data_IF_282850540192
#
_entry.id   IF_282850540192
#
_cell.length_a   1.000
_cell.length_b   1.000
_cell.length_c   1.000
_cell.angle_alpha   90.00
_cell.angle_beta   90.00
_cell.angle_gamma   90.00
#
_symmetry.space_group_name_H-M   'P 1'
#
loop_
_entity.id
_entity.type
_entity.pdbx_description
1 polymer ?
#
# COMPACT_ATOMS: atom_id res chain seq x y z
N UNK A 1 16.94 15.57 32.92
CA UNK A 1 16.56 13.65 32.38
C UNK A 1 16.48 13.68 31.39
N UNK A 2 16.82 13.25 30.57
CA UNK A 2 16.06 12.78 29.40
C UNK A 2 14.88 12.57 29.36
N UNK A 3 14.06 12.53 28.23
CA UNK A 3 12.38 12.32 28.45
C UNK A 3 13.01 11.92 26.80
N UNK A 4 11.61 10.41 26.70
CA UNK A 4 11.24 9.78 25.80
C UNK A 4 10.23 10.53 25.45
N UNK A 5 10.30 9.99 23.79
CA UNK A 5 8.99 10.37 23.09
C UNK A 5 7.48 9.31 23.17
N UNK A 6 7.08 9.94 24.39
CA UNK A 6 6.04 9.26 25.14
C UNK A 6 4.67 8.72 23.84
N UNK A 7 4.78 9.68 22.57
CA UNK A 7 3.97 8.59 22.10
C UNK A 7 3.78 7.52 21.54
N UNK A 8 5.34 7.28 21.68
CA UNK A 8 5.63 5.55 21.45
C UNK A 8 4.64 4.46 22.14
N UNK A 9 4.10 5.19 23.65
CA UNK A 9 3.51 4.83 24.54
C UNK A 9 1.88 4.31 24.56
N UNK A 10 1.73 5.02 23.64
CA UNK A 10 -0.01 5.20 22.99
C UNK A 10 -0.35 3.58 22.34
N UNK A 11 0.64 3.20 21.62
CA UNK A 11 0.32 2.70 20.64
C UNK A 11 -0.33 1.52 20.90
N UNK A 12 -1.50 0.87 20.93
CA UNK A 12 -2.12 -0.34 21.18
C UNK A 12 -1.18 -1.87 20.41
N UNK A 13 -0.58 -2.60 21.68
CA UNK A 13 -0.38 -4.06 21.13
C UNK A 13 1.01 -3.73 20.14
N UNK A 14 1.18 -5.36 19.90
CA UNK A 14 1.97 -5.38 18.79
C UNK A 14 1.76 -5.26 17.15
N UNK A 15 2.64 -4.52 16.64
CA UNK A 15 2.10 -4.20 15.15
C UNK A 15 1.28 -5.52 14.10
N UNK A 16 0.43 -5.37 13.77
CA UNK A 16 -0.30 -6.67 12.96
C UNK A 16 0.81 -7.84 12.49
N UNK A 17 0.99 -7.53 12.13
CA UNK A 17 2.12 -8.71 11.61
C UNK A 17 2.92 -9.43 11.55
N UNK A 18 3.31 -8.51 12.71
CA UNK A 18 4.34 -9.35 14.48
C UNK A 18 3.46 -10.39 14.67
N UNK A 19 1.64 -9.98 15.30
CA UNK A 19 1.16 -10.37 15.88
C UNK A 19 1.07 -11.99 15.29
N UNK A 20 0.65 -12.30 13.87
CA UNK A 20 0.54 -12.91 13.15
C UNK A 20 1.71 -13.95 12.92
N UNK A 21 2.51 -13.40 12.79
CA UNK A 21 3.95 -13.80 12.72
C UNK A 21 4.26 -15.20 13.92
N UNK A 22 4.19 -14.71 15.13
CA UNK A 22 4.01 -14.76 16.27
C UNK A 22 3.18 -15.85 16.69
N UNK A 23 2.10 -15.82 15.93
CA UNK A 23 0.92 -17.11 16.15
C UNK A 23 1.10 -18.48 14.91
N UNK A 24 1.39 -17.93 14.23
CA UNK A 24 1.88 -19.01 13.39
C UNK A 24 3.43 -19.68 13.38
N UNK A 25 4.35 -19.15 14.07
CA UNK A 25 5.45 -19.21 14.46
C UNK A 25 5.39 -20.55 15.79
N UNK A 26 4.05 -20.08 16.55
CA UNK A 26 4.42 -20.90 17.63
C UNK A 26 3.00 -22.61 17.08
N UNK A 27 2.53 -22.05 16.04
CA UNK A 27 1.72 -23.14 15.53
C UNK A 27 1.95 -23.97 14.78
N UNK A 28 3.04 -23.95 14.00
CA UNK A 28 4.31 -24.28 13.50
C UNK A 28 5.48 -25.27 14.60
N UNK A 29 5.75 -24.60 15.14
CA UNK A 29 6.49 -25.61 16.41
C UNK A 29 5.38 -26.22 17.30
N UNK A 30 4.24 -26.43 17.28
CA UNK A 30 3.65 -27.33 18.15
C UNK A 30 3.37 -28.64 17.22
N UNK A 31 3.14 -27.99 15.84
CA UNK A 31 2.60 -28.89 14.69
C UNK A 31 3.23 -29.27 13.34
N UNK A 32 4.61 -29.98 13.84
CA UNK A 32 5.52 -30.47 12.54
C UNK A 32 5.74 -30.47 11.59
N UNK A 33 4.35 -31.48 11.78
CA UNK A 33 3.53 -32.25 10.42
C UNK A 33 2.71 -31.30 9.38
N UNK A 34 2.49 -30.42 10.01
CA UNK A 34 0.92 -29.57 9.34
C UNK A 34 1.53 -28.65 8.31
N UNK A 35 1.17 -28.97 7.33
CA UNK A 35 1.61 -28.04 6.30
C UNK A 35 0.98 -26.41 5.91
N UNK A 36 1.56 -25.30 6.83
CA UNK A 36 0.76 -24.17 6.50
C UNK A 36 0.53 -23.64 5.00
N UNK A 37 -0.41 -23.11 4.42
CA UNK A 37 -0.52 -22.25 2.95
C UNK A 37 -0.71 -20.79 4.10
N UNK A 38 0.33 -20.18 3.18
CA UNK A 38 0.60 -18.59 3.95
C UNK A 38 -0.29 -17.84 2.98
N UNK A 39 -1.33 -17.51 2.63
CA UNK A 39 -1.98 -15.86 1.92
C UNK A 39 -2.39 -14.59 2.97
N UNK A 40 -1.52 -14.28 4.03
CA UNK A 40 -1.24 -13.23 4.69
C UNK A 40 -1.05 -12.19 4.36
N UNK A 41 0.35 -11.64 4.85
CA UNK A 41 1.27 -10.03 4.62
C UNK A 41 0.73 -9.83 3.23
N UNK A 42 0.81 -10.20 2.24
CA UNK A 42 0.71 -10.24 0.84
C UNK A 42 2.08 -9.59 0.08
N UNK A 43 2.98 -10.54 0.51
CA UNK A 43 4.32 -10.53 0.15
C UNK A 43 4.32 -11.60 -1.10
N UNK A 44 4.94 -10.62 -2.38
CA UNK A 44 5.10 -11.70 -3.82
C UNK A 44 5.84 -12.78 -3.62
N UNK A 45 5.49 -13.67 -4.58
CA UNK A 45 5.98 -14.95 -4.71
C UNK A 45 7.06 -15.36 -6.03
N UNK A 46 6.92 -15.10 -6.85
CA UNK A 46 7.16 -15.06 -8.49
C UNK A 46 8.67 -14.06 -8.14
N UNK A 47 9.61 -14.80 -8.67
CA UNK A 47 11.14 -14.97 -8.68
C UNK A 47 10.95 -13.04 -9.55
N UNK A 48 12.25 -12.24 -9.23
CA UNK A 48 12.24 -11.34 -10.28
C UNK A 48 12.31 -11.13 -12.01
N UNK A 49 11.54 -10.40 -12.69
CA UNK A 49 11.67 -10.48 -14.05
C UNK A 49 12.74 -10.63 -14.61
N UNK A 50 13.39 -11.39 -15.41
CA UNK A 50 14.74 -11.72 -16.09
C UNK A 50 15.34 -10.27 -16.67
N UNK A 51 14.36 -9.41 -17.46
CA UNK A 51 15.04 -7.94 -17.41
C UNK A 51 15.65 -7.56 -16.52
N UNK A 52 14.91 -7.59 -15.33
CA UNK A 52 15.67 -6.45 -14.11
C UNK A 52 16.39 -7.39 -13.57
N UNK A 53 15.97 -9.00 -13.22
CA UNK A 53 17.91 -9.67 -13.22
C UNK A 53 19.33 -9.22 -13.51
N UNK A 54 18.71 -9.18 -15.33
CA UNK A 54 20.09 -8.67 -15.83
C UNK A 54 20.29 -7.22 -16.04
N UNK A 55 19.18 -6.53 -15.58
CA UNK A 55 19.91 -5.07 -15.33
C UNK A 55 20.46 -4.39 -13.92
N UNK A 56 19.98 -5.47 -12.98
CA UNK A 56 21.01 -5.47 -11.65
C UNK A 56 22.61 -6.13 -11.65
N UNK A 57 22.53 -7.29 -12.18
CA UNK A 57 23.62 -8.06 -12.72
C UNK A 57 24.68 -6.52 -13.58
N UNK A 58 24.38 -6.20 -14.78
CA UNK A 58 25.08 -5.01 -15.32
C UNK A 58 25.40 -3.79 -14.53
N UNK A 59 24.34 -3.58 -13.50
CA UNK A 59 24.88 -2.56 -12.36
C UNK A 59 25.28 -2.74 -11.48
N UNK A 60 25.76 -3.56 -11.03
CA UNK A 60 26.27 -4.87 -9.81
C UNK A 60 27.91 -4.42 -10.58
N UNK A 61 28.63 -5.22 -12.13
CA UNK A 61 29.47 -4.94 -12.17
C UNK A 61 30.17 -3.97 -12.96
N UNK A 62 28.82 -2.73 -13.38
CA UNK A 62 29.16 -0.98 -12.88
C UNK A 62 29.80 -0.62 -11.91
N UNK A 63 29.87 -1.11 -11.15
CA UNK A 63 30.19 -0.71 -9.43
C UNK A 63 31.67 -1.46 -8.95
N UNK A 64 32.18 -2.15 -9.96
CA UNK A 64 33.67 -2.59 -9.86
C UNK A 64 34.47 -2.13 -10.91
N UNK A 65 34.50 -1.15 -11.37
CA UNK A 65 35.41 -0.34 -12.00
C UNK A 65 35.33 1.32 -11.03
N UNK A 66 36.53 2.38 -11.12
CA UNK A 66 36.64 3.69 -10.75
C UNK A 66 35.69 4.25 -12.03
N UNK A 67 36.00 3.87 -12.91
CA UNK A 67 35.13 4.59 -14.37
C UNK A 67 33.68 5.00 -14.45
N UNK A 68 33.49 3.38 -13.95
CA UNK A 68 32.03 3.67 -14.05
C UNK A 68 31.21 3.41 -12.54
N UNK A 69 31.61 3.37 -11.37
CA UNK A 69 31.77 3.44 -10.32
C UNK A 69 30.48 4.74 -9.60
N UNK A 70 29.22 4.47 -8.79
CA UNK A 70 28.35 5.87 -8.63
C UNK A 70 28.64 5.76 -6.96
N UNK A 71 28.99 6.73 -6.29
CA UNK A 71 28.92 7.11 -4.81
C UNK A 71 27.16 7.46 -4.44
N UNK A 72 26.82 8.37 -3.57
CA UNK A 72 25.64 8.79 -3.10
C UNK A 72 25.09 9.36 -4.30
N UNK A 73 23.78 8.86 -4.30
CA UNK A 73 22.40 8.95 -5.42
C UNK A 73 21.91 10.81 -5.13
N UNK A 74 21.68 10.81 -6.52
CA UNK A 74 20.81 12.35 -6.43
C UNK A 74 20.00 12.40 -5.41
N UNK A 75 19.75 13.73 -5.08
CA UNK A 75 18.78 13.78 -3.77
C UNK A 75 17.37 13.20 -4.41
N UNK A 76 16.89 13.56 -5.67
CA UNK A 76 15.64 13.16 -5.79
C UNK A 76 15.35 11.29 -6.20
N UNK A 77 16.62 11.03 -6.79
CA UNK A 77 16.82 9.83 -7.62
C UNK A 77 17.21 10.21 -8.92
N UNK A 78 18.05 9.31 -9.34
CA UNK A 78 19.00 9.39 -10.83
C UNK A 78 17.86 9.65 -11.88
N UNK A 79 18.08 10.40 -12.38
CA UNK A 79 17.56 11.20 -13.99
C UNK A 79 16.73 10.10 -14.82
N UNK A 80 17.68 9.12 -15.22
CA UNK A 80 17.00 7.98 -16.01
C UNK A 80 15.98 7.14 -15.15
N UNK A 81 15.76 7.02 -14.14
CA UNK A 81 14.69 6.61 -13.58
C UNK A 81 13.53 7.66 -13.24
N UNK A 82 13.77 8.62 -13.42
CA UNK A 82 12.81 10.06 -12.95
C UNK A 82 11.64 10.12 -14.42
N UNK A 83 12.93 10.12 -15.38
CA UNK A 83 12.15 9.81 -16.58
C UNK A 83 11.39 9.04 -17.07
N UNK A 84 12.40 7.61 -17.01
CA UNK A 84 11.27 6.57 -17.35
C UNK A 84 9.82 6.53 -16.82
N UNK A 85 9.62 6.84 -15.39
CA UNK A 85 8.64 7.12 -14.55
C UNK A 85 7.48 8.14 -15.15
N UNK A 86 8.34 9.18 -15.60
CA UNK A 86 6.86 9.88 -16.39
C UNK A 86 6.63 9.78 -17.40
N UNK A 87 7.67 9.30 -18.46
CA UNK A 87 7.33 8.76 -19.79
C UNK A 87 5.88 7.33 -19.66
N UNK A 88 6.36 7.05 -18.87
CA UNK A 88 5.40 5.98 -18.70
C UNK A 88 4.16 5.29 -18.29
N UNK A 89 4.42 6.27 -17.16
CA UNK A 89 3.58 6.19 -15.46
C UNK A 89 2.49 7.71 -16.02
N UNK A 90 2.65 8.69 -16.54
CA UNK A 90 2.52 9.84 -15.99
C UNK A 90 1.91 10.43 -18.30
N UNK A 91 2.95 10.67 -18.78
CA UNK A 91 2.63 11.02 -19.67
C UNK A 91 1.94 10.23 -20.93
N UNK A 92 2.18 9.02 -21.14
CA UNK A 92 1.27 7.95 -21.52
C UNK A 92 -0.37 7.57 -21.19
N UNK A 93 -0.49 8.75 -19.96
CA UNK A 93 -1.73 8.65 -19.10
C UNK A 93 -1.99 9.92 -18.97
N UNK A 94 -1.70 11.16 -20.21
CA UNK A 94 -1.93 12.55 -20.17
C UNK A 94 -1.99 13.42 -18.93
N UNK A 95 -1.34 12.90 -17.91
CA UNK A 95 -1.01 13.32 -16.66
C UNK A 95 0.14 14.42 -16.41
N UNK A 96 0.30 15.79 -16.62
CA UNK A 96 1.10 16.55 -16.71
C UNK A 96 2.09 16.28 -15.54
N UNK A 97 3.01 15.73 -15.35
CA UNK A 97 3.85 15.53 -14.23
C UNK A 97 5.60 15.85 -14.71
N UNK A 98 6.13 16.58 -13.77
CA UNK A 98 7.75 16.73 -14.46
C UNK A 98 8.51 16.07 -13.93
N UNK A 99 9.70 15.49 -14.49
CA UNK A 99 10.77 14.82 -13.77
C UNK A 99 11.09 15.10 -12.15
N UNK A 100 10.93 16.66 -11.98
CA UNK A 100 11.68 16.68 -10.71
C UNK A 100 10.61 16.92 -9.65
N UNK A 101 9.32 16.20 -10.28
CA UNK A 101 8.38 16.32 -9.26
C UNK A 101 8.20 14.85 -8.90
N UNK A 102 9.21 13.95 -9.08
CA UNK A 102 8.96 12.87 -8.67
C UNK A 102 10.75 12.81 -7.73
N UNK A 103 10.26 11.87 -6.37
CA UNK A 103 11.36 11.64 -5.31
C UNK A 103 11.23 10.36 -5.01
N UNK A 104 12.42 9.59 -6.03
CA UNK A 104 12.62 8.54 -5.50
C UNK A 104 13.33 7.30 -4.14
N UNK A 105 12.18 6.89 -3.87
CA UNK A 105 12.87 6.28 -2.21
C UNK A 105 12.85 4.82 -2.36
N UNK A 106 13.06 4.29 -0.74
CA UNK A 106 13.27 2.74 -0.42
C UNK A 106 11.95 2.09 -0.22
N UNK A 107 10.97 2.74 -0.67
CA UNK A 107 9.78 2.17 -0.70
C UNK A 107 8.86 2.89 -0.39
N UNK A 108 7.18 2.82 -0.74
CA UNK A 108 5.94 3.05 -0.14
C UNK A 108 5.50 3.33 1.06
N UNK A 109 6.24 2.13 2.12
CA UNK A 109 5.80 2.60 3.34
C UNK A 109 7.01 3.09 4.27
N UNK A 110 7.84 3.63 3.66
CA UNK A 110 8.77 4.48 4.39
C UNK A 110 8.46 6.12 3.89
N UNK A 111 7.99 6.27 2.92
CA UNK A 111 7.10 7.77 2.24
C UNK A 111 5.99 7.76 3.08
N UNK A 112 5.25 6.65 2.93
CA UNK A 112 3.81 6.87 3.56
C UNK A 112 3.90 6.78 5.16
N UNK A 113 4.91 6.40 6.05
CA UNK A 113 5.04 6.76 7.18
C UNK A 113 6.10 8.56 7.19
N UNK A 114 6.41 8.65 6.59
CA UNK A 114 7.27 10.11 6.69
C UNK A 114 6.87 11.09 6.30
N UNK A 115 5.95 11.04 5.54
CA UNK A 115 4.81 12.08 4.59
C UNK A 115 4.28 12.80 5.60
N UNK A 116 3.71 12.80 6.63
CA UNK A 116 3.29 13.45 7.79
C UNK A 116 4.26 14.64 8.10
N UNK A 117 5.60 14.23 8.22
CA UNK A 117 6.28 15.72 8.29
C UNK A 117 6.09 16.62 8.11
N UNK A 118 5.34 16.56 6.66
CA UNK A 118 5.33 18.00 6.14
C UNK A 118 3.95 19.19 6.53
N UNK A 119 3.69 18.28 7.77
CA UNK A 119 2.47 18.98 8.23
C UNK A 119 2.05 19.14 9.66
N UNK A 120 1.71 20.38 10.26
CA UNK A 120 1.69 20.56 11.80
C UNK A 120 0.74 19.39 12.49
N UNK A 121 1.16 19.78 13.81
CA UNK A 121 0.83 18.62 15.05
C UNK A 121 -0.62 19.00 15.04
N UNK A 122 -1.15 20.18 14.87
CA UNK A 122 -2.40 20.35 15.02
C UNK A 122 -3.50 19.74 13.69
N UNK A 123 -2.61 19.59 12.77
CA UNK A 123 -3.54 19.26 11.43
C UNK A 123 -4.11 17.81 12.08
N UNK A 124 -5.94 17.93 11.51
CA UNK A 124 -6.17 16.54 11.63
C UNK A 124 -6.18 15.81 10.54
N UNK A 125 -6.21 14.27 10.45
CA UNK A 125 -6.08 13.15 9.63
C UNK A 125 -7.56 12.76 9.28
N UNK A 126 -7.90 12.58 8.34
CA UNK A 126 -8.84 11.32 7.80
C UNK A 126 -8.22 10.25 6.82
N UNK A 127 -8.85 8.65 7.35
CA UNK A 127 -8.10 7.81 6.65
C UNK A 127 -9.91 6.56 6.55
N UNK A 128 -9.55 6.10 5.20
CA UNK A 128 -10.99 5.28 4.78
C UNK A 128 -10.47 4.18 6.51
N UNK A 129 -11.74 3.42 6.59
CA UNK A 129 -11.44 2.14 7.97
C UNK A 129 -12.46 1.26 7.24
N UNK A 130 -11.79 -0.05 6.87
CA UNK A 130 -10.23 -0.03 7.37
C UNK A 130 -9.46 0.25 6.12
N UNK A 131 -8.00 0.56 6.35
CA UNK A 131 -7.33 0.49 5.70
C UNK A 131 -5.69 0.16 6.25
N UNK A 132 -4.20 0.32 5.24
CA UNK A 132 -3.30 0.18 5.87
C UNK A 132 -2.99 0.78 7.13
N UNK A 133 -2.43 0.00 7.76
CA UNK A 133 -2.14 0.75 9.67
C UNK A 133 -0.65 1.84 10.08
N UNK A 134 -0.26 1.79 8.95
CA UNK A 134 1.06 3.04 8.69
C UNK A 134 0.77 4.25 8.65
N UNK A 135 -0.73 4.45 7.90
CA UNK A 135 -1.16 5.80 8.10
C UNK A 135 -1.37 6.32 9.24
N UNK A 136 -2.32 5.90 10.21
CA UNK A 136 -2.32 6.11 12.00
C UNK A 136 -1.22 5.70 12.48
N UNK A 137 -0.32 4.47 12.58
CA UNK A 137 0.74 4.87 13.46
C UNK A 137 1.95 5.24 13.50
N UNK A 138 2.03 6.08 12.18
CA UNK A 138 3.06 6.60 11.91
C UNK A 138 2.55 8.52 12.58
N UNK A 139 1.39 8.44 12.34
CA UNK A 139 0.32 9.85 13.17
C UNK A 139 0.55 9.97 14.65
N UNK A 140 0.08 8.66 15.02
CA UNK A 140 0.23 8.45 16.30
C UNK A 140 2.00 8.66 16.77
N UNK A 141 2.87 7.85 16.50
CA UNK A 141 4.35 8.39 16.46
C UNK A 141 4.90 9.98 16.74
N UNK A 142 3.91 10.45 15.95
CA UNK A 142 4.48 12.06 15.39
C UNK A 142 3.41 12.83 16.57
N UNK A 143 2.30 12.09 17.04
CA UNK A 143 2.03 13.00 17.61
C UNK A 143 0.35 13.43 17.76
N UNK A 144 0.00 13.06 16.68
CA UNK A 144 -1.43 13.45 15.93
C UNK A 144 -2.50 13.62 16.18
N UNK A 145 -2.66 11.82 16.78
CA UNK A 145 -3.96 11.49 17.16
C UNK A 145 -4.84 11.38 18.49
N UNK A 146 -4.45 12.48 19.41
CA UNK A 146 -4.87 12.25 20.71
C UNK A 146 -5.06 10.85 21.76
N UNK A 147 -6.14 10.62 22.19
CA UNK A 147 -6.13 9.37 23.07
C UNK A 147 -6.82 8.36 21.94
N UNK A 148 -5.73 7.05 22.58
CA UNK A 148 -6.64 6.08 21.93
C UNK A 148 -7.73 5.25 23.21
N UNK A 149 -9.25 5.23 22.61
CA UNK A 149 -10.29 4.54 23.03
C UNK A 149 -10.67 3.55 22.91
N UNK A 150 -9.59 2.63 24.00
CA UNK A 150 -9.84 0.76 24.26
C UNK A 150 -11.31 0.01 23.55
N UNK A 151 -12.37 1.27 23.81
CA UNK A 151 -13.70 0.32 23.75
C UNK A 151 -14.30 0.05 21.96
N UNK A 152 -14.02 1.70 21.71
CA UNK A 152 -14.39 2.19 20.43
C UNK A 152 -12.60 1.38 19.00
N UNK A 153 -11.76 1.52 20.03
CA UNK A 153 -10.79 0.97 18.59
C UNK A 153 -10.08 2.05 17.99
N UNK A 154 -11.10 3.46 18.33
CA UNK A 154 -10.28 4.45 17.85
C UNK A 154 -9.53 5.69 18.16
N UNK A 155 -8.71 6.77 17.72
CA UNK A 155 -8.38 7.81 18.22
C UNK A 155 -8.90 8.59 18.03
N UNK A 156 -9.05 9.27 19.54
CA UNK A 156 -9.90 10.61 19.59
C UNK A 156 -9.71 11.85 18.53
N UNK A 157 -8.12 12.16 17.99
CA UNK A 157 -8.14 13.11 17.30
C UNK A 157 -7.60 12.62 15.68
N UNK A 158 -8.89 11.72 15.34
CA UNK A 158 -8.64 11.24 13.73
C UNK A 158 -10.14 10.59 13.61
N UNK A 159 -10.19 11.24 12.20
CA UNK A 159 -11.19 11.02 11.35
C UNK A 159 -11.20 10.00 10.48
N UNK A 160 -12.28 8.70 11.07
CA UNK A 160 -12.12 7.64 10.29
C UNK A 160 -13.44 7.48 9.38
N UNK A 161 -12.84 7.31 8.24
CA UNK A 161 -14.21 7.29 7.24
C UNK A 161 -14.40 5.93 7.12
N UNK A 162 -15.54 5.09 7.25
CA UNK A 162 -16.15 3.93 7.18
C UNK A 162 -16.12 3.32 5.84
N UNK A 163 -15.67 2.48 5.29
CA UNK A 163 -15.59 1.71 4.13
C UNK A 163 -15.82 0.33 4.30
N UNK A 164 -16.93 0.36 3.76
CA UNK A 164 -18.13 -0.79 4.43
C UNK A 164 -19.18 -1.87 2.78
N UNK A 165 -19.49 -2.86 3.41
CA UNK A 165 -20.33 -3.40 2.53
C UNK A 165 -21.11 -2.60 2.00
N UNK A 166 -21.73 -1.99 3.26
CA UNK A 166 -23.49 -1.09 2.84
C UNK A 166 -23.25 -0.27 2.19
N UNK A 167 -21.97 0.63 2.14
CA UNK A 167 -22.02 1.69 1.25
C UNK A 167 -20.87 0.81 -0.13
N UNK A 168 -21.09 0.19 -0.56
CA UNK A 168 -19.78 -0.59 -1.57
C UNK A 168 -18.57 -0.08 -1.44
N UNK A 169 -18.15 0.20 -0.45
CA UNK A 169 -16.58 0.65 -0.45
C UNK A 169 -16.16 1.81 -0.66
N UNK A 170 -17.32 2.90 -0.61
CA UNK A 170 -17.16 4.47 -1.38
C UNK A 170 -17.23 5.01 0.22
N UNK A 171 -16.11 5.43 0.78
CA UNK A 171 -16.40 6.26 2.11
C UNK A 171 -17.16 7.65 1.92
N UNK A 172 -18.14 7.83 2.58
CA UNK A 172 -18.70 9.28 2.54
C UNK A 172 -17.31 10.49 2.44
N UNK A 173 -17.90 11.92 2.77
CA UNK A 173 -17.25 12.95 2.59
C UNK A 173 -17.50 12.92 4.19
N UNK A 174 -16.39 13.08 4.90
CA UNK A 174 -15.91 13.28 6.66
C UNK A 174 -17.11 14.62 6.79
N UNK A 175 -17.95 14.83 7.62
CA UNK A 175 -18.62 15.86 8.32
C UNK A 175 -18.09 17.36 8.90
N UNK A 176 -16.49 16.45 9.91
CA UNK A 176 -15.59 17.41 10.09
C UNK A 176 -14.75 17.76 8.85
N UNK A 177 -14.24 18.71 8.50
CA UNK A 177 -13.26 19.02 7.48
C UNK A 177 -12.31 18.43 7.42
N UNK A 178 -11.38 17.39 7.29
CA UNK A 178 -10.00 17.54 7.52
C UNK A 178 -8.69 18.34 6.72
N UNK A 179 -7.47 18.05 7.45
CA UNK A 179 -6.51 18.82 6.50
C UNK A 179 -5.78 17.88 6.02
N UNK A 180 -5.78 16.65 6.21
CA UNK A 180 -4.90 15.64 5.53
C UNK A 180 -5.89 14.49 4.73
N UNK A 181 -5.96 13.88 3.68
CA UNK A 181 -6.76 12.79 3.69
C UNK A 181 -5.78 11.34 3.08
N UNK A 182 -5.97 10.21 3.53
CA UNK A 182 -5.09 9.56 3.15
C UNK A 182 -6.29 8.28 2.25
N UNK A 183 -5.71 8.43 0.75
CA UNK A 183 -6.81 7.45 0.36
C UNK A 183 -5.67 6.43 -0.30
N UNK A 184 -6.10 5.29 -0.45
CA UNK A 184 -5.01 3.90 -0.68
C UNK A 184 -6.36 2.99 -1.61
N UNK A 185 -6.14 3.16 -3.28
CA UNK A 185 -6.77 2.91 -3.92
C UNK A 185 -6.03 2.44 -5.30
N UNK A 186 -5.98 1.15 -5.23
CA UNK A 186 -6.90 0.11 -5.07
C UNK A 186 -6.54 -0.15 -3.46
N UNK A 187 -7.84 -0.41 -2.64
CA UNK A 187 -7.42 -0.33 -1.16
C UNK A 187 -6.86 -1.85 -0.45
N UNK A 188 -5.81 -1.64 0.54
CA UNK A 188 -5.76 -2.60 1.14
C UNK A 188 -6.16 -2.52 2.56
N UNK A 189 -6.61 -3.65 3.36
CA UNK A 189 -6.87 -4.47 2.61
C UNK A 189 -8.24 -4.91 1.63
N UNK A 190 -9.40 -4.47 1.44
CA UNK A 190 -10.78 -4.64 0.83
C UNK A 190 -10.44 -5.14 -0.73
N UNK A 191 -9.03 -4.71 -1.17
CA UNK A 191 -9.42 -4.92 -2.67
C UNK A 191 -10.32 -3.94 -3.71
N UNK A 192 -10.79 -2.95 -3.09
CA UNK A 192 -11.63 -2.18 -3.65
C UNK A 192 -10.63 -1.05 -4.07
N UNK A 193 -11.80 -0.33 -5.07
CA UNK A 193 -11.39 1.50 -5.33
C UNK A 193 -12.53 1.83 -6.11
N UNK A 194 -12.04 3.04 -6.14
CA UNK A 194 -12.90 4.17 -6.34
C UNK A 194 -13.18 4.70 -8.15
N UNK A 195 -14.86 4.71 -8.55
CA UNK A 195 -14.21 5.32 -9.79
C UNK A 195 -13.84 6.50 -10.59
N UNK A 196 -13.38 6.83 -11.82
CA UNK A 196 -13.25 8.31 -12.05
C UNK A 196 -13.92 9.16 -11.41
N UNK A 197 -15.00 8.71 -11.98
CA UNK A 197 -15.94 9.89 -11.10
C UNK A 197 -15.85 10.13 -9.90
N UNK A 198 -15.71 8.81 -8.82
CA UNK A 198 -15.88 9.16 -7.69
C UNK A 198 -14.45 9.48 -7.15
N UNK A 199 -13.47 9.95 -7.64
CA UNK A 199 -11.95 9.78 -7.35
C UNK A 199 -11.54 11.54 -7.60
N UNK A 200 -12.85 11.82 -8.61
CA UNK A 200 -12.84 13.06 -9.30
C UNK A 200 -13.70 14.23 -8.04
N UNK A 201 -14.42 13.82 -6.90
CA UNK A 201 -15.43 14.09 -6.64
C UNK A 201 -14.43 14.62 -4.52
N UNK A 202 -13.25 13.64 -4.63
CA UNK A 202 -12.42 13.45 -3.74
C UNK A 202 -11.84 15.16 -3.73
N UNK A 203 -11.10 14.94 -5.11
CA UNK A 203 -10.32 16.25 -5.36
C UNK A 203 -10.75 17.18 -5.43
N UNK A 204 -12.13 17.42 -5.92
CA UNK A 204 -12.97 18.64 -5.69
C UNK A 204 -13.40 18.88 -4.03
N UNK A 205 -13.46 18.03 -3.47
CA UNK A 205 -13.50 18.20 -1.67
C UNK A 205 -12.64 18.72 -1.32
N UNK A 206 -11.02 18.08 -1.95
CA UNK A 206 -10.36 18.54 -1.10
C UNK A 206 -9.65 19.90 -1.37
N UNK A 207 -9.87 20.40 -2.62
CA UNK A 207 -9.57 21.70 -3.03
C UNK A 207 -10.39 22.73 -2.54
N UNK A 208 -11.90 22.66 -2.67
CA UNK A 208 -12.79 23.11 -1.76
C UNK A 208 -12.67 23.58 -0.64
N UNK A 209 -12.10 22.64 0.09
CA UNK A 209 -11.91 22.38 1.51
C UNK A 209 -10.20 22.47 1.91
N UNK A 210 -9.59 22.96 1.18
CA UNK A 210 -7.95 23.23 1.38
C UNK A 210 -7.11 21.78 1.96
N UNK A 211 -7.76 20.76 1.98
CA UNK A 211 -7.29 20.19 2.62
C UNK A 211 -6.31 19.21 1.31
N UNK A 212 -5.23 18.55 1.65
CA UNK A 212 -4.45 17.61 1.20
C UNK A 212 -4.65 16.07 1.19
N UNK A 213 -4.71 15.05 -0.05
CA UNK A 213 -4.67 14.26 -0.32
C UNK A 213 -3.48 13.58 -0.40
N UNK A 214 -2.79 12.91 0.76
CA UNK A 214 -2.23 11.39 0.53
C UNK A 214 -2.92 10.05 -0.29
N UNK A 215 -2.06 10.14 -1.64
CA UNK A 215 -3.05 8.92 -2.64
C UNK A 215 -2.15 8.09 -2.23
N UNK A 216 -2.43 6.48 -1.96
CA UNK A 216 -1.06 5.38 -2.00
C UNK A 216 -1.72 4.48 -2.87
N UNK A 217 -0.95 4.64 -4.21
CA UNK A 217 -1.31 3.72 -5.66
C UNK A 217 -0.57 2.70 -5.60
N UNK A 218 -0.16 2.13 -4.49
CA UNK A 218 0.77 0.72 -4.33
C UNK A 218 0.10 -0.07 -5.05
N UNK A 219 -0.93 -0.52 -5.46
CA UNK A 219 -1.51 -1.58 -5.99
C UNK A 219 -2.02 -1.63 -7.80
N UNK A 220 -1.95 0.39 -8.33
CA UNK A 220 -2.42 0.43 -9.24
C UNK A 220 -1.96 -0.46 -10.57
N UNK A 221 -0.87 -1.48 -10.34
CA UNK A 221 -0.58 -2.23 -11.74
C UNK A 221 -1.19 -3.55 -12.23
N UNK A 222 -2.63 -3.59 -10.74
CA UNK A 222 -3.98 -4.92 -10.45
C UNK A 222 -4.70 -4.13 -11.01
N UNK A 223 -5.51 -2.92 -11.60
CA UNK A 223 -6.45 -2.16 -11.79
C UNK A 223 -6.67 -3.10 -13.27
N UNK A 224 -7.80 -3.46 -13.54
CA UNK A 224 -8.78 -3.98 -14.71
C UNK A 224 -9.83 -3.77 -15.01
N UNK A 225 -10.31 -2.94 -14.57
CA UNK A 225 -11.66 -1.69 -14.56
C UNK A 225 -11.41 -0.48 -15.21
N UNK A 226 -11.58 -0.14 -16.77
CA UNK A 226 -11.26 0.79 -17.68
C UNK A 226 -12.17 2.28 -16.77
N UNK A 227 -12.92 2.38 -15.69
CA UNK A 227 -13.50 3.22 -15.21
C UNK A 227 -12.54 3.24 -13.86
N UNK A 228 -11.75 3.09 -13.65
CA UNK A 228 -10.70 3.16 -12.57
C UNK A 228 -9.57 3.47 -12.94
N UNK A 229 -9.30 5.16 -12.01
CA UNK A 229 -8.35 5.75 -12.66
C UNK A 229 -6.86 5.12 -11.88
N UNK A 230 -5.90 5.00 -12.87
CA UNK A 230 -4.50 4.51 -12.15
C UNK A 230 -3.49 5.73 -11.39
N UNK A 231 -3.85 6.78 -11.51
CA UNK A 231 -3.12 8.26 -11.05
C UNK A 231 -4.44 8.80 -10.58
N UNK A 232 -4.20 9.54 -9.27
CA UNK A 232 -5.05 11.29 -8.95
C UNK A 232 -4.74 11.40 -9.94
N UNK A 233 -3.29 12.30 -10.71
CA UNK A 233 -3.85 13.42 -11.59
C UNK A 233 -4.07 12.84 -12.91
N UNK A 234 -4.93 11.91 -12.89
CA UNK A 234 -5.85 11.74 -13.69
C UNK A 234 -7.37 12.80 -13.98
N UNK A 235 -7.08 13.37 -12.60
CA UNK A 235 -8.37 13.91 -12.30
C UNK A 235 -8.22 15.62 -12.20
N UNK A 236 -8.97 16.14 -12.78
CA UNK A 236 -8.54 17.46 -12.79
C UNK A 236 -8.92 18.58 -11.44
N UNK A 237 -7.33 19.45 -11.32
CA UNK A 237 -7.50 20.01 -10.24
C UNK A 237 -6.70 18.87 -9.49
N UNK A 238 -5.97 18.13 -9.31
CA UNK A 238 -5.21 17.00 -8.46
C UNK A 238 -3.80 17.09 -8.08
N UNK A 239 -3.17 18.09 -9.01
CA UNK A 239 -2.08 18.79 -9.16
C UNK A 239 -2.03 19.90 -7.70
N UNK A 240 -3.29 20.45 -7.26
CA UNK A 240 -3.08 21.45 -6.27
C UNK A 240 -3.23 21.00 -4.97
N UNK A 241 -4.05 19.68 -4.39
CA UNK A 241 -4.50 19.25 -3.28
C UNK A 241 -4.05 17.41 -3.57
N UNK A 242 -3.12 17.09 -4.29
CA UNK A 242 -2.74 15.55 -4.02
C UNK A 242 -1.26 15.20 -3.79
N UNK A 243 -0.56 14.89 -3.45
CA UNK A 243 0.51 13.60 -2.97
C UNK A 243 -0.09 12.73 -3.58
N UNK A 244 0.89 11.68 -4.64
CA UNK A 244 0.77 10.66 -5.13
C UNK A 244 2.38 9.74 -4.42
N UNK A 245 1.75 8.36 -3.85
CA UNK A 245 3.32 7.33 -3.77
C UNK A 245 2.90 6.27 -3.96
N UNK A 246 4.01 5.63 -4.80
CA UNK A 246 3.91 4.51 -5.80
C UNK A 246 4.63 3.87 -5.08
N UNK A 247 4.85 2.80 -5.46
CA UNK A 247 5.62 1.02 -5.14
C UNK A 247 5.79 0.46 -6.78
N UNK A 248 7.37 -0.34 -6.91
CA UNK A 248 7.94 -1.06 -7.60
C UNK A 248 7.42 -2.47 -6.82
N UNK A 249 7.15 -2.61 -5.37
CA UNK A 249 7.31 -3.92 -4.23
C UNK A 249 5.96 -4.67 -4.87
N UNK A 250 4.86 -4.37 -5.37
CA UNK A 250 4.13 -5.06 -5.64
C UNK A 250 3.73 -5.43 -6.84
N UNK A 251 4.28 -4.55 -7.98
CA UNK A 251 4.28 -4.60 -9.71
C UNK A 251 5.32 -5.38 -9.91
N UNK A 252 6.65 -4.74 -9.27
CA UNK A 252 8.07 -5.67 -9.86
C UNK A 252 8.70 -6.50 -9.25
N UNK A 253 8.00 -7.37 -7.76
CA UNK A 253 8.38 -7.88 -7.02
C UNK A 253 9.64 -7.51 -5.96
N UNK A 254 9.69 -5.62 -5.71
CA UNK A 254 10.73 -5.42 -4.98
C UNK A 254 10.41 -5.47 -3.69
N UNK A 255 9.62 -6.61 -3.43
CA UNK A 255 9.46 -6.57 -1.93
C UNK A 255 10.53 -6.79 -0.98
N UNK A 256 11.63 -7.05 -1.30
CA UNK A 256 13.32 -7.69 -1.08
C UNK A 256 14.02 -6.45 -1.51
N UNK A 257 13.51 -6.02 -2.69
CA UNK A 257 14.77 -4.99 -3.27
C UNK A 257 14.59 -3.87 -2.87
N UNK A 258 13.57 -3.02 -2.34
CA UNK A 258 13.06 -1.85 -1.67
C UNK A 258 13.29 -0.79 -2.91
N UNK A 259 12.14 -0.66 -3.63
CA UNK A 259 12.30 0.64 -4.34
C UNK A 259 10.91 1.15 -4.15
N UNK A 260 10.59 2.79 -4.70
CA UNK A 260 9.31 3.19 -4.40
C UNK A 260 9.46 4.73 -4.98
N UNK A 261 8.28 5.78 -5.41
CA UNK A 261 8.49 6.81 -5.26
C UNK A 261 7.59 8.02 -5.12
N UNK A 262 7.90 8.88 -5.03
CA UNK A 262 6.08 10.08 -4.49
C UNK A 262 6.19 11.45 -5.56
N UNK A 263 5.29 11.86 -5.85
CA UNK A 263 4.86 12.63 -6.39
C UNK A 263 4.57 13.68 -5.65
N UNK A 264 5.04 15.03 -5.98
CA UNK A 264 4.76 16.06 -5.05
C UNK A 264 4.38 17.21 -5.59
N UNK A 265 3.54 17.66 -6.63
CA UNK A 265 3.24 18.75 -7.76
C UNK A 265 3.97 20.36 -6.65
N UNK A 266 4.48 21.03 -7.59
CA UNK A 266 4.70 21.96 -7.41
C UNK A 266 3.60 23.19 -7.31
N UNK A 267 2.90 22.95 -7.36
CA UNK A 267 1.29 23.62 -7.80
C UNK A 267 1.08 23.31 -6.31
N UNK A 268 1.23 22.35 -5.26
CA UNK A 268 0.79 22.22 -4.38
C UNK A 268 1.33 22.63 -3.09
N UNK A 269 0.67 24.04 -2.89
CA UNK A 269 0.73 25.20 -1.85
C UNK A 269 -0.21 24.55 -0.30
N UNK A 270 0.12 25.06 1.03
CA UNK A 270 -0.37 25.06 1.94
C UNK A 270 0.08 26.32 2.48
N UNK A 271 -1.06 27.43 2.38
CA UNK A 271 -0.71 29.10 2.63
C UNK A 271 0.60 29.17 1.39
N UNK A 272 1.66 30.29 2.07
CA UNK A 272 3.05 30.10 0.92
C UNK A 272 3.91 29.09 1.14
N UNK A 273 3.65 27.94 1.82
CA UNK A 273 4.32 26.72 1.48
C UNK A 273 4.61 25.89 0.68
N UNK A 274 5.26 25.88 0.01
CA UNK A 274 5.71 24.54 -1.10
C UNK A 274 5.88 23.33 -0.01
N UNK A 275 4.88 22.16 -0.88
CA UNK A 275 5.16 21.15 0.02
C UNK A 275 6.26 20.15 -0.85
N UNK A 276 6.29 20.45 -2.10
CA UNK A 276 7.53 20.04 -2.98
C UNK A 276 8.73 20.31 -2.31
N UNK A 277 8.92 21.72 -1.88
CA UNK A 277 10.48 22.21 -1.44
C UNK A 277 10.68 21.67 -0.27
N UNK A 278 9.36 21.29 0.38
CA UNK A 278 9.23 21.29 1.91
C UNK A 278 9.95 19.34 1.78
N UNK A 279 9.11 18.75 1.23
CA UNK A 279 9.52 17.29 0.84
C UNK A 279 11.16 16.91 0.43
N UNK A 280 11.48 17.84 -0.80
CA UNK A 280 12.59 17.97 -1.56
C UNK A 280 13.60 18.14 -0.06
N UNK A 281 13.76 18.84 0.55
CA UNK A 281 14.32 19.31 1.72
C UNK A 281 14.60 18.21 2.68
N UNK A 282 13.22 17.67 3.02
CA UNK A 282 12.93 16.49 3.74
C UNK A 282 13.65 15.31 3.65
N UNK A 283 13.90 14.90 2.11
CA UNK A 283 14.50 14.17 1.57
C UNK A 283 16.06 13.90 1.22
N UNK A 284 16.71 15.19 1.19
CA UNK A 284 17.95 14.91 0.92
C UNK A 284 18.61 15.70 2.44
N UNK A 285 17.41 15.60 3.84
CA UNK A 285 18.13 16.22 4.86
C UNK A 285 18.15 14.36 5.83
N UNK A 286 17.11 13.58 5.51
CA UNK A 286 17.47 12.09 6.19
C UNK A 286 17.32 10.94 5.52
N UNK A 287 17.56 11.28 4.21
CA UNK A 287 17.76 10.10 3.21
C UNK A 287 19.23 10.21 2.50
N UNK A 288 19.70 9.30 1.95
CA UNK A 288 21.15 9.80 1.37
C UNK A 288 20.58 8.74 -0.39
N UNK A 289 19.52 8.67 -0.60
CA UNK A 289 18.94 7.97 -2.23
C UNK A 289 18.80 6.59 -1.99
N UNK A 290 18.01 6.28 -2.69
CA UNK A 290 17.99 4.34 -3.13
C UNK A 290 19.26 3.93 -3.80
N UNK A 291 19.52 2.91 -3.43
CA UNK A 291 20.76 2.30 -4.15
C UNK A 291 20.97 2.52 -5.78
N UNK A 292 21.91 2.93 -6.50
CA UNK A 292 22.34 2.87 -7.79
C UNK A 292 21.71 1.48 -8.94
N UNK A 293 22.16 0.64 -8.40
CA UNK A 293 21.98 -0.62 -9.11
C UNK A 293 19.95 -1.11 -8.34
N UNK A 294 19.47 -0.58 -7.49
CA UNK A 294 18.32 -0.81 -7.37
C UNK A 294 17.52 0.22 -8.59
N UNK A 295 18.21 1.19 -8.45
CA UNK A 295 17.17 2.29 -9.42
C UNK A 295 17.78 1.69 -10.81
N UNK A 296 18.50 1.27 -11.54
CA UNK A 296 18.80 0.44 -12.56
C UNK A 296 17.77 -0.78 -13.05
N UNK A 297 17.63 -1.34 -11.80
CA UNK A 297 17.00 -2.80 -12.40
C UNK A 297 15.02 -1.80 -12.23
N UNK A 298 14.97 -0.80 -11.13
CA UNK A 298 13.90 0.54 -11.21
C UNK A 298 13.65 0.49 -13.35
N UNK A 299 14.78 1.21 -13.79
CA UNK A 299 14.65 1.37 -15.00
C UNK A 299 14.08 0.58 -15.87
N UNK A 300 14.52 -0.77 -15.98
CA UNK A 300 14.27 -1.81 -16.47
C UNK A 300 13.26 -2.21 -16.53
N UNK A 301 12.23 -2.07 -15.42
CA UNK A 301 10.46 -2.10 -15.06
C UNK A 301 10.17 -1.49 -16.37
N UNK A 302 10.38 -0.37 -17.01
CA UNK A 302 9.81 0.29 -18.10
C UNK A 302 10.19 -0.03 -19.56
N UNK A 303 11.46 -1.21 -19.68
CA UNK A 303 11.39 -1.52 -20.84
C UNK A 303 10.72 -2.39 -21.22
N UNK A 304 10.58 -2.79 -22.81
CA UNK A 304 9.31 -3.15 -23.59
C UNK A 304 9.53 -4.85 -23.04
N UNK A 305 10.67 -5.75 -22.82
CA UNK A 305 10.50 -6.60 -22.38
C UNK A 305 10.19 -6.78 -20.82
N UNK A 306 10.39 -5.47 -19.81
CA UNK A 306 10.46 -5.55 -18.51
C UNK A 306 8.98 -5.54 -18.26
N UNK A 307 8.18 -4.36 -19.27
CA UNK A 307 6.30 -4.84 -19.55
C UNK A 307 6.03 -5.55 -19.95
N UNK A 308 6.25 -6.23 -20.57
CA UNK A 308 5.62 -7.84 -20.80
C UNK A 308 5.71 -8.68 -19.86
N UNK A 309 7.23 -9.08 -19.39
CA UNK A 309 7.18 -9.70 -18.42
C UNK A 309 6.44 -9.54 -16.79
N UNK A 310 6.30 -8.20 -16.64
CA UNK A 310 5.61 -7.89 -15.75
C UNK A 310 4.37 -8.26 -15.49
N UNK A 311 3.64 -7.80 -16.87
CA UNK A 311 2.20 -8.10 -17.25
C UNK A 311 1.66 -9.48 -17.32
N UNK A 312 2.51 -10.51 -17.43
CA UNK A 312 2.39 -11.70 -17.10
C UNK A 312 2.07 -12.49 -15.78
N UNK A 313 3.37 -11.70 -14.61
CA UNK A 313 2.90 -11.78 -13.32
C UNK A 313 2.04 -11.52 -12.32
N UNK A 314 1.69 -9.77 -13.16
CA UNK A 314 0.09 -9.47 -12.67
C UNK A 314 -0.86 -10.45 -13.14
N UNK A 315 -0.84 -11.14 -14.14
CA UNK A 315 -1.82 -12.06 -14.93
C UNK A 315 -2.00 -12.70 -13.90
N UNK A 316 -0.86 -13.64 -13.44
CA UNK A 316 -0.67 -15.31 -12.92
C UNK A 316 -1.55 -14.78 -10.94
N UNK A 317 -0.76 -13.41 -10.59
CA UNK A 317 -1.36 -13.16 -9.18
C UNK A 317 -3.35 -12.62 -9.53
N UNK A 318 -3.82 -12.11 -10.46
CA UNK A 318 -4.88 -11.57 -10.89
C UNK A 318 -6.11 -13.18 -11.13
N UNK A 319 -5.32 -14.05 -11.64
CA UNK A 319 -5.50 -15.38 -12.22
C UNK A 319 -5.75 -16.00 -10.55
N UNK A 320 -4.89 -16.14 -9.50
CA UNK A 320 -4.97 -16.63 -8.18
C UNK A 320 -6.16 -15.87 -7.82
N UNK A 321 -6.56 -14.07 -7.52
CA UNK A 321 -7.23 -14.14 -6.98
C UNK A 321 -8.78 -14.00 -7.55
N UNK A 322 -8.66 -14.56 -8.46
CA UNK A 322 -9.83 -14.69 -9.45
C UNK A 322 -10.21 -15.97 -8.50
N UNK A 323 -9.53 -17.10 -8.79
CA UNK A 323 -9.95 -18.72 -7.69
C UNK A 323 -10.32 -18.78 -7.00
N UNK A 324 -9.56 -17.66 -5.83
CA UNK A 324 -9.76 -17.58 -4.56
C UNK A 324 -11.26 -16.96 -4.41
N UNK A 325 -11.60 -16.09 -4.82
CA UNK A 325 -12.84 -15.18 -5.04
C UNK A 325 -14.02 -16.16 -5.49
N UNK A 326 -13.78 -17.02 -6.43
CA UNK A 326 -15.00 -17.57 -6.76
C UNK A 326 -15.32 -18.76 -6.16
N UNK A 327 -14.05 -19.22 -5.67
CA UNK A 327 -13.97 -20.68 -4.82
C UNK A 327 -14.39 -20.46 -3.03
N UNK A 328 -14.25 -18.78 -2.64
CA UNK A 328 -14.67 -18.88 -1.63
C UNK A 328 -16.09 -18.32 -1.64
N UNK A 329 -17.18 -17.82 -2.61
CA UNK A 329 -18.46 -17.28 -3.18
C UNK A 329 -18.99 -18.90 -3.38
N UNK A 330 -18.32 -19.92 -3.76
CA UNK A 330 -18.90 -21.45 -3.88
C UNK A 330 -19.28 -21.83 -2.68
N UNK A 331 -18.27 -21.74 -1.40
CA UNK A 331 -18.08 -22.22 -0.48
C UNK A 331 -18.85 -21.36 0.53
N UNK A 332 -20.18 -20.22 -0.07
CA UNK A 332 -21.01 -19.85 0.46
C UNK A 332 -20.36 -18.68 1.52
N UNK A 333 -19.15 -17.84 1.26
CA UNK A 333 -19.01 -16.63 1.80
C UNK A 333 -19.29 -15.74 1.00
N UNK A 334 -19.50 -14.37 1.89
CA UNK A 334 -19.58 -13.35 1.26
C UNK A 334 -18.27 -12.63 0.88
N UNK A 335 -18.31 -12.48 -0.28
CA UNK A 335 -16.48 -12.16 -0.72
C UNK A 335 -16.95 -10.73 -1.79
N UNK A 336 -15.72 -9.54 -1.49
CA UNK A 336 -15.35 -8.44 -1.97
C UNK A 336 -13.87 -8.22 -2.44
N UNK A 337 -13.52 -7.36 -3.20
CA UNK A 337 -12.15 -7.33 -3.86
C UNK A 337 -12.16 -8.42 -4.97
N UNK A 338 -10.60 -8.68 -5.13
CA UNK A 338 -9.87 -9.55 -5.76
C UNK A 338 -10.36 -9.06 -7.59
N UNK A 339 -10.55 -7.76 -7.88
CA UNK A 339 -10.74 -7.47 -9.14
C UNK A 339 -9.43 -6.45 -9.56
N UNK A 340 -9.34 -5.64 -8.80
CA UNK A 340 -8.60 -4.32 -9.29
C UNK A 340 -7.30 -4.28 -8.00
N UNK A 341 -7.14 -5.40 -7.55
CA UNK A 341 -6.47 -6.00 -6.50
C UNK A 341 -5.73 -7.19 -6.14
N UNK A 342 -5.03 -7.68 -5.68
CA UNK A 342 -4.34 -9.44 -5.23
C UNK A 342 -4.94 -9.66 -4.17
N UNK A 343 -6.24 -8.99 -3.65
CA UNK A 343 -6.77 -8.95 -2.04
C UNK A 343 -7.97 -9.33 -2.25
N UNK A 344 -8.31 -10.35 -1.34
CA UNK A 344 -10.24 -11.14 -1.32
C UNK A 344 -9.98 -10.86 0.19
N UNK A 345 -11.53 -10.01 -0.17
CA UNK A 345 -11.90 -9.65 1.29
C UNK A 345 -13.22 -10.08 1.45
N UNK A 346 -13.05 -10.77 3.26
CA UNK A 346 -14.18 -12.12 2.81
C UNK A 346 -15.67 -11.71 3.93
N UNK A 347 -16.28 -11.61 5.00
CA UNK A 347 -16.74 -11.37 5.92
C UNK A 347 -16.51 -12.74 6.50
N UNK A 348 -16.38 -12.79 8.18
CA UNK A 348 -16.13 -13.82 8.50
C UNK A 348 -17.76 -14.96 9.09
N UNK A 349 -17.76 -15.97 8.75
CA UNK A 349 -18.82 -16.94 9.18
C UNK A 349 -19.50 -16.76 10.71
N UNK A 350 -20.70 -16.57 11.30
CA UNK A 350 -21.71 -17.19 12.45
C UNK A 350 -21.27 -16.46 13.17
N UNK A 351 -20.61 -14.52 12.72
CA UNK A 351 -20.62 -13.49 13.55
C UNK A 351 -19.17 -13.92 14.28
N UNK A 352 -17.95 -14.59 13.71
CA UNK A 352 -17.13 -14.95 14.47
C UNK A 352 -16.35 -13.91 14.44
N UNK A 353 -15.15 -13.20 15.46
CA UNK A 353 -14.48 -12.04 15.69
C UNK A 353 -13.45 -12.58 14.27
N UNK A 354 -12.86 -11.17 13.92
CA UNK A 354 -11.46 -11.76 12.66
C UNK A 354 -10.07 -12.44 13.50
N UNK A 355 -10.10 -12.50 14.67
CA UNK A 355 -8.93 -13.02 15.23
C UNK A 355 -9.44 -14.27 15.50
N UNK A 356 -10.63 -14.35 16.23
CA UNK A 356 -10.93 -16.18 16.14
C UNK A 356 -11.58 -16.82 14.68
N UNK A 357 -11.69 -15.89 13.87
CA UNK A 357 -11.67 -16.68 12.29
C UNK A 357 -9.94 -17.34 12.04
N UNK A 358 -9.18 -16.07 12.54
CA UNK A 358 -8.21 -16.17 11.89
C UNK A 358 -7.48 -17.55 12.40
N UNK A 359 -7.81 -17.53 14.09
CA UNK A 359 -7.42 -18.94 14.50
C UNK A 359 -7.72 -20.39 14.46
N UNK A 360 -9.23 -20.46 14.21
CA UNK A 360 -9.86 -21.41 13.45
C UNK A 360 -8.79 -22.03 12.30
N UNK A 361 -8.83 -21.02 11.10
CA UNK A 361 -8.83 -21.28 9.83
C UNK A 361 -6.93 -21.80 10.10
N UNK A 362 -6.34 -21.57 10.84
CA UNK A 362 -4.50 -21.90 11.30
C UNK A 362 -4.83 -23.14 11.44
N UNK A 363 -5.90 -23.58 12.57
CA UNK A 363 -5.96 -24.43 13.18
C UNK A 363 -6.73 -25.90 12.67
N UNK A 364 -7.80 -25.69 11.65
CA UNK A 364 -8.57 -26.35 10.96
C UNK A 364 -8.46 -26.61 9.90
N UNK A 365 -7.84 -25.77 8.84
CA UNK A 365 -7.28 -25.82 7.51
C UNK A 365 -6.00 -25.41 7.86
N UNK A 366 -4.88 -25.28 8.09
CA UNK A 366 -3.73 -24.39 8.19
C UNK A 366 -3.60 -23.50 7.54
N UNK A 367 -4.33 -22.47 7.07
CA UNK A 367 -4.67 -21.47 5.90
C UNK A 367 -4.18 -20.23 6.89
N UNK A 368 -3.22 -19.33 6.85
CA UNK A 368 -3.01 -17.79 6.89
C UNK A 368 -3.66 -17.18 6.40
N UNK A 369 -4.47 -16.19 6.59
CA UNK A 369 -4.55 -14.80 6.15
C UNK A 369 -4.42 -13.71 7.39
N UNK A 370 -5.19 -12.72 7.28
CA UNK A 370 -5.12 -11.37 8.10
C UNK A 370 -6.06 -11.16 8.31
N UNK A 371 -6.65 -10.67 9.88
CA UNK A 371 -7.53 -10.46 10.62
C UNK A 371 -7.81 -9.10 10.18
N UNK A 372 -9.10 -8.96 10.16
CA UNK A 372 -9.88 -7.61 9.46
C UNK A 372 -9.80 -6.03 10.31
N UNK A 373 -9.97 -6.75 11.63
CA UNK A 373 -9.74 -5.74 12.91
C UNK A 373 -8.35 -5.15 12.65
N UNK A 374 -6.85 -5.97 12.20
CA UNK A 374 -5.56 -5.59 12.46
C UNK A 374 -5.77 -4.40 11.41
N UNK A 375 -6.93 -3.43 10.28
CA UNK A 375 -6.54 -2.70 9.44
C UNK A 375 -7.79 -1.56 9.74
N UNK A 376 -8.35 -1.84 11.40
CA UNK A 376 -8.94 -0.86 12.19
C UNK A 376 -10.48 -1.30 12.38
N UNK A 377 -11.46 -1.00 12.69
CA UNK A 377 -12.19 -1.37 13.83
C UNK A 377 -13.65 -1.50 12.45
N UNK A 378 -13.51 -1.16 11.71
CA UNK A 378 -14.50 -1.23 10.66
C UNK A 378 -14.10 -2.77 9.43
N UNK A 379 -12.93 -2.99 9.84
CA UNK A 379 -12.36 -4.38 9.46
C UNK A 379 -12.55 -5.73 10.60
N UNK A 380 -13.19 -5.25 11.51
CA UNK A 380 -13.74 -6.69 12.42
C UNK A 380 -14.85 -7.48 11.97
N UNK A 381 -14.97 -8.27 12.02
CA UNK A 381 -15.80 -9.39 11.33
C UNK A 381 -15.30 -9.50 9.83
N UNK A 382 -14.29 -9.35 9.50
CA UNK A 382 -13.73 -9.38 8.35
C UNK A 382 -12.53 -10.30 8.16
N UNK A 383 -11.82 -10.87 7.22
CA UNK A 383 -10.88 -11.51 7.10
C UNK A 383 -10.30 -10.68 5.35
N UNK A 384 -8.85 -10.73 5.50
CA UNK A 384 -8.27 -10.50 4.06
C UNK A 384 -7.32 -12.01 3.71
N UNK A 385 -7.31 -12.19 2.82
CA UNK A 385 -6.58 -13.53 2.05
C UNK A 385 -5.46 -12.51 0.75
N UNK A 386 -4.43 -12.93 0.49
CA UNK A 386 -3.70 -11.98 -0.62
C UNK A 386 -3.45 -13.46 -2.04
N UNK A 387 -3.51 -13.13 -3.46
CA UNK A 387 -3.40 -14.09 -3.95
C UNK A 387 -1.80 -13.81 -3.89
N UNK A 388 -0.80 -13.32 -3.49
CA UNK A 388 0.26 -13.77 -3.16
C UNK A 388 0.94 -14.91 -3.43
N UNK A 389 0.79 -16.04 -4.00
CA UNK A 389 0.92 -17.71 -3.71
C UNK A 389 1.34 -18.19 -4.89
N UNK A 390 1.42 -19.26 -4.86
CA UNK A 390 1.22 -20.70 -6.05
C UNK A 390 -0.17 -20.68 -6.26
N UNK A 391 -0.35 -20.69 -7.45
CA UNK A 391 -2.20 -20.56 -7.85
C UNK A 391 -2.39 -22.49 -7.04
N UNK A 392 -1.18 -23.38 -7.16
CA UNK A 392 -1.39 -24.98 -6.58
C UNK A 392 -1.87 -24.42 -4.83
N UNK A 393 -1.30 -23.75 -3.99
CA UNK A 393 -1.73 -23.29 -3.30
C UNK A 393 -3.10 -22.31 -2.75
N UNK A 394 -3.55 -21.77 -3.53
CA UNK A 394 -4.56 -20.93 -3.81
C UNK A 394 -5.70 -22.48 -3.93
N UNK A 395 -5.43 -22.96 -4.49
CA UNK A 395 -6.39 -24.25 -4.77
C UNK A 395 -6.65 -25.20 -3.75
N UNK A 396 -5.78 -25.46 -2.91
CA UNK A 396 -5.65 -26.00 -1.58
C UNK A 396 -6.13 -25.42 -0.76
N UNK A 397 -5.90 -24.29 -0.64
CA UNK A 397 -6.17 -23.54 0.45
C UNK A 397 -7.60 -23.56 0.41
N UNK A 398 -8.69 -23.31 -0.93
CA UNK A 398 -9.81 -23.38 -0.79
C UNK A 398 -10.73 -24.49 -0.67
N UNK A 399 -9.94 -25.62 -1.43
CA UNK A 399 -9.81 -27.32 -1.10
C UNK A 399 -10.46 -27.55 0.52
N UNK A 400 -9.17 -26.95 1.20
CA UNK A 400 -9.50 -27.21 2.87
C UNK A 400 -10.39 -26.31 3.56
N UNK A 401 -11.14 -24.83 3.34
CA UNK A 401 -11.75 -23.90 3.62
C UNK A 401 -13.15 -25.04 3.19
N UNK A 402 -13.23 -25.14 2.22
CA UNK A 402 -14.58 -26.07 1.56
C UNK A 402 -14.49 -27.02 2.64
N UNK A 403 -14.09 -27.42 3.09
CA UNK A 403 -14.57 -28.37 3.64
C UNK A 403 -14.36 -28.69 5.33
N UNK A 404 -14.76 -26.99 6.05
CA UNK A 404 -14.46 -26.70 7.26
C UNK A 404 -15.62 -27.02 7.42
#
# INVERSE_FOLDING_TARGET
>A
MVTVNENYLKLPGSYLFSTIAKKVSAFEASNPDKKIIRLGIGDVTQPLAPAIIDALHKAVDEMASPETFRGYAPDLGYEFLRKAIVENDYKARNCAIEEDEIFVSDGAKSDSGNIQELFGQDCKIAVCDPVYPVYIDSNVMAGRTGVYDKATEVWSNVIYMPTTAENNFVPEFPKETPDVIYLCLPNNPTGTTLSKTDLQKWVDYANKNKAVIIYDAAYEAYISEDDVAHSIYECEGARTCAIEIRSFSKNAGFTGVRLGFTVVPKDLKVGEASLHDMWARRHGTKFNGAPYIVQRAGEAVYSDAGKAQLKEQVAYYMQNAKIIKEGLKDAGYTVFGGVNAPYIWLKTPDKMTSWDFFDFLLEKANVVGTPGSGFGPSGEGYFRLTAFGSQENSIKALERIKNL
#
